data_IF_081643758464
#
_entry.id   IF_081643758464
#
_cell.length_a   1.000
_cell.length_b   1.000
_cell.length_c   1.000
_cell.angle_alpha   90.00
_cell.angle_beta   90.00
_cell.angle_gamma   90.00
#
_symmetry.space_group_name_H-M   'P 1'
#
loop_
_entity.id
_entity.type
_entity.pdbx_description
1 polymer ?
#
# COMPACT_ATOMS: atom_id res chain seq x y z
N UNK A 1 -17.39 -13.01 -0.46
CA UNK A 1 -16.63 -11.91 -0.80
C UNK A 1 -16.11 -12.47 -2.03
N UNK A 2 -15.97 -11.53 -3.54
CA UNK A 2 -15.89 -12.61 -4.64
C UNK A 2 -14.50 -13.11 -4.61
N UNK A 3 -14.21 -13.35 -5.93
CA UNK A 3 -12.83 -13.94 -6.00
C UNK A 3 -11.38 -12.74 -6.32
N UNK A 4 -12.04 -11.70 -6.53
CA UNK A 4 -11.21 -10.73 -6.27
C UNK A 4 -10.61 -9.68 -5.10
N UNK A 5 -11.44 -10.42 -3.96
CA UNK A 5 -11.23 -10.10 -2.93
C UNK A 5 -10.38 -11.16 -2.24
N UNK A 6 -9.93 -12.27 -2.68
CA UNK A 6 -9.09 -13.30 -2.25
C UNK A 6 -7.79 -13.10 -3.16
N UNK A 7 -7.93 -12.33 -4.12
CA UNK A 7 -6.83 -12.02 -5.12
C UNK A 7 -6.13 -11.34 -4.16
N UNK A 8 -6.81 -10.19 -3.46
CA UNK A 8 -6.24 -8.54 -2.89
C UNK A 8 -5.89 -9.57 -1.65
N UNK A 9 -6.11 -9.88 -0.97
CA UNK A 9 -6.03 -10.69 0.42
C UNK A 9 -4.35 -11.52 0.50
N UNK A 10 -4.26 -12.24 -0.48
CA UNK A 10 -3.06 -13.21 -1.09
C UNK A 10 -2.04 -12.42 -1.52
N UNK A 11 -2.47 -11.17 -2.23
CA UNK A 11 -0.99 -10.12 -2.90
C UNK A 11 -0.89 -9.33 -1.51
N UNK A 12 -1.45 -8.94 -0.63
CA UNK A 12 -1.00 -8.38 0.77
C UNK A 12 -0.26 -8.74 1.37
N UNK A 13 -0.14 -10.48 1.68
CA UNK A 13 0.14 -11.15 2.27
C UNK A 13 1.50 -12.03 1.65
N UNK A 14 1.46 -11.67 0.34
CA UNK A 14 3.34 -11.33 -0.07
C UNK A 14 3.84 -10.35 0.07
N UNK A 15 3.44 -9.27 0.11
CA UNK A 15 4.18 -8.25 0.72
C UNK A 15 5.25 -8.31 1.44
N UNK A 16 6.57 -8.19 1.42
CA UNK A 16 7.42 -7.67 2.32
C UNK A 16 7.07 -6.80 3.43
N UNK A 17 7.35 -7.17 4.97
CA UNK A 17 7.07 -6.82 6.20
C UNK A 17 7.07 -5.25 5.86
N UNK A 18 8.04 -4.46 5.43
CA UNK A 18 8.19 -3.29 5.29
C UNK A 18 7.15 -2.34 4.50
N UNK A 19 6.88 -2.96 3.86
CA UNK A 19 5.57 -2.50 2.00
C UNK A 19 4.55 -2.43 2.94
N UNK A 20 4.22 -3.77 3.54
CA UNK A 20 3.07 -4.09 4.38
C UNK A 20 2.28 -3.05 5.62
N UNK A 21 3.78 -2.88 6.37
CA UNK A 21 3.11 -1.97 7.51
C UNK A 21 2.94 -0.55 7.00
N UNK A 22 3.82 -0.13 6.08
CA UNK A 22 3.83 1.32 5.23
C UNK A 22 2.00 1.38 4.17
N UNK A 23 1.92 0.20 3.99
CA UNK A 23 0.28 0.11 3.32
C UNK A 23 -0.65 0.11 4.45
N UNK A 24 -0.49 -0.60 5.86
CA UNK A 24 -1.25 -0.46 6.59
C UNK A 24 -1.37 1.00 7.70
N UNK A 25 0.11 1.72 7.97
CA UNK A 25 -0.21 2.82 8.32
C UNK A 25 -1.12 3.56 7.26
N UNK A 26 -1.11 3.68 6.22
CA UNK A 26 -1.29 5.00 5.01
C UNK A 26 -2.75 4.57 5.05
N UNK A 27 -2.90 3.01 4.49
CA UNK A 27 -4.69 3.22 4.03
C UNK A 27 -5.78 2.38 5.12
N UNK A 28 -4.85 2.16 6.19
CA UNK A 28 -5.87 1.84 7.22
C UNK A 28 -5.71 2.28 8.46
N UNK A 29 -4.99 3.17 8.41
CA UNK A 29 -4.57 4.07 9.71
C UNK A 29 -4.99 5.59 9.52
N UNK A 30 -5.02 5.72 8.10
CA UNK A 30 -4.99 7.30 7.63
C UNK A 30 -3.87 7.75 7.50
N UNK A 31 -2.48 7.95 7.90
CA UNK A 31 -1.40 8.78 8.06
C UNK A 31 -0.99 9.36 6.64
N UNK A 32 -0.61 10.48 7.04
CA UNK A 32 0.27 11.40 6.22
C UNK A 32 1.69 10.24 5.76
N UNK A 33 2.37 10.58 4.86
CA UNK A 33 3.45 9.56 4.34
C UNK A 33 4.63 10.13 5.28
N UNK A 34 4.71 11.91 6.24
CA UNK A 34 5.52 11.65 7.07
C UNK A 34 4.89 11.43 8.39
N UNK A 35 4.04 10.89 8.84
CA UNK A 35 3.13 10.59 9.89
C UNK A 35 3.67 9.25 10.28
N UNK A 36 3.59 8.33 8.99
CA UNK A 36 4.35 6.62 9.01
C UNK A 36 5.38 6.88 9.02
N UNK A 37 6.40 7.94 8.22
CA UNK A 37 7.70 7.63 8.36
C UNK A 37 8.65 7.73 9.93
N UNK A 38 7.88 9.09 10.39
CA UNK A 38 7.81 8.94 11.80
C UNK A 38 7.82 7.38 12.45
N UNK A 39 6.73 6.84 12.50
CA UNK A 39 6.06 5.87 13.10
C UNK A 39 7.02 4.82 12.49
N UNK A 40 7.39 4.98 11.71
CA UNK A 40 8.21 3.80 11.16
C UNK A 40 9.73 3.62 11.84
N UNK A 41 10.57 5.32 11.54
CA UNK A 41 11.64 5.58 11.93
C UNK A 41 12.20 5.70 10.34
N UNK A 42 11.56 6.12 9.18
CA UNK A 42 12.25 5.91 7.64
C UNK A 42 11.63 7.50 7.14
N UNK A 43 12.40 7.82 6.42
CA UNK A 43 12.37 9.36 5.29
C UNK A 43 10.88 9.12 4.91
N UNK A 44 10.31 10.15 4.60
CA UNK A 44 8.47 10.26 3.88
C UNK A 44 9.00 9.90 2.49
N UNK A 45 10.07 10.28 1.52
CA UNK A 45 10.46 9.86 0.35
C UNK A 45 10.67 7.91 0.50
N UNK A 46 11.09 7.46 1.76
CA UNK A 46 11.40 6.28 1.37
C UNK A 46 9.75 5.41 1.82
N UNK A 47 8.83 5.77 2.28
CA UNK A 47 7.63 5.98 2.19
C UNK A 47 7.22 6.00 1.28
N UNK A 48 6.92 7.22 0.25
CA UNK A 48 6.31 7.26 -0.72
C UNK A 48 6.87 5.95 -2.08
N UNK A 49 7.75 5.49 -2.36
CA UNK A 49 8.64 5.00 -2.70
C UNK A 49 8.50 3.09 -2.51
N UNK A 50 8.25 3.26 -1.26
CA UNK A 50 7.58 1.78 -0.76
C UNK A 50 6.16 1.79 -1.19
N UNK A 51 5.08 3.04 -1.08
CA UNK A 51 3.69 3.20 -1.24
C UNK A 51 3.64 2.49 -3.32
N UNK A 52 4.52 3.11 -3.36
CA UNK A 52 4.48 3.26 -5.47
C UNK A 52 4.97 1.57 -5.20
N UNK A 53 5.87 0.63 -5.26
CA UNK A 53 5.96 -0.90 -4.95
C UNK A 53 4.96 -1.39 -4.67
N UNK A 54 3.98 -1.18 -3.78
CA UNK A 54 3.13 -1.76 -3.02
C UNK A 54 1.79 -1.80 -4.01
N UNK A 55 1.38 -0.53 -4.69
CA UNK A 55 0.57 -0.37 -5.89
C UNK A 55 0.69 -1.20 -6.77
N UNK A 56 2.39 -1.38 -7.51
CA UNK A 56 2.43 -2.22 -8.81
C UNK A 56 2.40 -3.61 -8.32
N UNK A 57 2.57 -4.15 -7.03
CA UNK A 57 2.28 -5.33 -7.06
C UNK A 57 1.01 -6.25 -6.92
N UNK A 58 0.14 -4.86 -6.18
CA UNK A 58 -1.57 -5.07 -6.33
C UNK A 58 -2.26 -4.79 -7.61
N UNK A 59 -1.68 -4.08 -8.44
CA UNK A 59 -2.29 -4.11 -9.98
C UNK A 59 -1.97 -5.54 -10.48
N UNK A 60 -0.64 -5.76 -10.04
CA UNK A 60 -0.27 -7.09 -10.85
C UNK A 60 -1.16 -8.51 -10.75
N UNK A 61 -1.39 -8.68 -9.08
CA UNK A 61 -1.29 -9.61 -8.89
C UNK A 61 -3.24 -9.27 -9.01
N UNK A 62 -4.04 -8.18 -9.41
CA UNK A 62 -5.38 -8.15 -9.67
C UNK A 62 -5.52 -7.99 -11.25
N UNK A 63 -4.76 -8.28 -11.62
CA UNK A 63 -4.67 -8.24 -13.34
C UNK A 63 -4.67 -7.04 -14.32
N UNK A 64 -3.98 -5.94 -13.61
CA UNK A 64 -3.77 -4.62 -14.04
C UNK A 64 -4.69 -3.70 -13.45
N UNK A 65 -6.13 -4.02 -13.00
CA UNK A 65 -6.83 -3.52 -11.99
C UNK A 65 -5.96 -2.24 -10.91
N UNK A 66 -6.09 -0.80 -10.85
CA UNK A 66 -5.55 -0.42 -9.96
C UNK A 66 -6.52 0.30 -8.51
N UNK A 67 -6.45 -0.53 -7.58
CA UNK A 67 -7.22 -0.41 -6.29
C UNK A 67 -6.77 1.21 -5.48
N UNK A 68 -5.81 1.48 -6.02
CA UNK A 68 -5.42 2.52 -5.69
C UNK A 68 -6.07 4.34 -6.33
N UNK A 69 -6.38 4.11 -7.44
CA UNK A 69 -6.99 4.89 -7.98
C UNK A 69 -7.93 5.62 -7.65
N UNK A 70 -8.99 4.96 -6.45
CA UNK A 70 -9.70 5.68 -5.97
C UNK A 70 -9.46 6.71 -4.79
N UNK A 71 -8.26 6.81 -4.78
CA UNK A 71 -7.98 7.66 -3.21
C UNK A 71 -6.64 8.36 -3.25
N UNK A 72 -6.37 8.61 -4.75
CA UNK A 72 -4.99 9.91 -4.68
C UNK A 72 -5.59 11.32 -4.77
N UNK A 73 -6.36 11.69 -4.59
CA UNK A 73 -6.97 13.18 -3.97
C UNK A 73 -5.53 13.74 -2.61
N UNK A 74 -4.39 13.64 -3.35
CA UNK A 74 -3.59 14.49 -2.49
C UNK A 74 -3.42 14.56 -1.17
N UNK A 75 -2.82 13.48 -0.71
CA UNK A 75 -2.73 13.74 1.40
C UNK A 75 -1.52 13.31 1.43
#
# INVERSE_FOLDING_TARGET
>A
AGAAGRGLAAAIAGLPAAQRDVLLLVAWAGLTYDEAGRALGIPAGTVRSRMNRVRAKLRDALGGTDPSALTEEQR
#
